data_IF_342172148506
#
_entry.id   IF_342172148506
#
_cell.length_a   1.000
_cell.length_b   1.000
_cell.length_c   1.000
_cell.angle_alpha   90.00
_cell.angle_beta   90.00
_cell.angle_gamma   90.00
#
_symmetry.space_group_name_H-M   'P 1'
#
loop_
_entity.id
_entity.type
_entity.pdbx_description
1 polymer ?
#
# COMPACT_ATOMS: atom_id res chain seq x y z
N UNK A 1 -13.91 20.44 9.55
CA UNK A 1 -15.03 20.09 9.91
C UNK A 1 -14.44 18.67 9.56
N UNK A 2 -14.46 18.13 10.37
CA UNK A 2 -13.78 16.59 10.02
C UNK A 2 -15.25 15.89 10.23
N UNK A 3 -15.15 14.56 9.14
CA UNK A 3 -16.40 13.60 9.00
C UNK A 3 -15.88 12.55 8.82
N UNK A 4 -16.39 11.63 9.91
CA UNK A 4 -16.20 10.08 9.98
C UNK A 4 -17.24 9.66 9.16
N UNK A 5 -16.87 8.34 8.57
CA UNK A 5 -17.08 7.20 7.63
C UNK A 5 -17.26 6.18 8.60
N UNK A 6 -18.47 5.58 8.85
CA UNK A 6 -18.69 3.97 8.95
C UNK A 6 -18.48 3.08 8.13
N UNK A 7 -16.88 2.04 7.63
CA UNK A 7 -16.96 1.29 6.89
C UNK A 7 -16.58 -0.13 7.97
N UNK A 8 -16.65 -0.18 8.89
CA UNK A 8 -16.51 -1.10 9.59
C UNK A 8 -15.21 -2.21 9.28
N UNK A 9 -13.55 -1.54 9.14
CA UNK A 9 -12.41 -2.07 8.65
C UNK A 9 -12.14 -2.59 9.78
N UNK A 10 -11.63 -4.09 9.58
CA UNK A 10 -11.19 -4.06 10.63
C UNK A 10 -9.48 -3.94 11.19
N UNK A 11 -8.55 -3.52 10.18
CA UNK A 11 -7.67 -2.71 9.83
C UNK A 11 -7.79 -1.89 8.52
N UNK A 12 -8.06 -0.28 8.34
CA UNK A 12 -8.20 0.16 7.52
C UNK A 12 -6.70 1.03 7.80
N UNK A 13 -5.79 1.42 6.57
CA UNK A 13 -4.91 1.46 6.31
C UNK A 13 -4.28 2.22 4.87
N UNK A 14 -3.49 2.52 4.64
CA UNK A 14 -3.32 3.25 3.18
C UNK A 14 -4.09 4.11 2.72
N UNK A 15 -4.59 5.23 2.61
CA UNK A 15 -5.57 6.11 2.05
C UNK A 15 -4.93 6.75 0.83
N UNK A 16 -5.47 6.54 -0.22
CA UNK A 16 -4.83 7.73 -1.54
C UNK A 16 -6.09 8.39 -1.75
N UNK A 17 -5.69 9.57 -2.70
CA UNK A 17 -6.98 10.80 -2.93
C UNK A 17 -6.46 10.36 -4.53
N UNK A 18 -7.93 10.23 -5.63
CA UNK A 18 -7.58 10.26 -6.63
C UNK A 18 -8.50 11.24 -7.48
N UNK A 19 -7.34 11.92 -7.26
CA UNK A 19 -8.10 13.77 -7.80
C UNK A 19 -8.93 13.98 -9.30
N UNK A 20 -8.36 12.85 -10.44
CA UNK A 20 -9.60 13.30 -11.55
C UNK A 20 -10.83 12.61 -11.32
N UNK A 21 -11.24 11.62 -10.08
CA UNK A 21 -12.07 11.06 -9.91
C UNK A 21 -12.87 11.48 -8.93
N UNK A 22 -12.33 12.47 -7.60
CA UNK A 22 -12.61 13.04 -6.83
C UNK A 22 -13.40 12.30 -5.92
N UNK A 23 -12.54 11.19 -5.84
CA UNK A 23 -12.51 9.73 -4.67
C UNK A 23 -11.57 9.64 -3.72
N UNK A 24 -11.55 9.09 -2.26
CA UNK A 24 -10.56 8.49 -1.72
C UNK A 24 -10.84 7.07 -1.91
N UNK A 25 -9.14 6.25 -1.56
CA UNK A 25 -9.57 4.96 -1.55
C UNK A 25 -8.77 3.92 -0.52
N UNK A 26 -8.61 3.37 -0.03
CA UNK A 26 -8.46 2.48 1.46
C UNK A 26 -7.90 0.70 1.33
N UNK A 27 -7.75 0.40 1.99
CA UNK A 27 -7.26 -1.07 2.08
C UNK A 27 -8.15 -1.33 3.54
N UNK A 28 -8.81 -2.33 3.69
CA UNK A 28 -9.03 -2.93 4.79
C UNK A 28 -8.21 -4.51 4.62
N UNK A 29 -6.61 -4.22 5.54
CA UNK A 29 -5.67 -4.98 5.26
C UNK A 29 -6.00 -6.63 5.41
N UNK A 30 -6.66 -6.96 6.78
CA UNK A 30 -7.04 -7.79 7.16
C UNK A 30 -8.20 -8.89 6.22
N UNK A 31 -9.31 -8.59 6.32
CA UNK A 31 -10.36 -8.36 5.31
C UNK A 31 -10.19 -8.41 3.65
N UNK A 32 -9.03 -8.16 3.47
CA UNK A 32 -8.94 -7.82 2.10
C UNK A 32 -9.62 -7.16 0.69
N UNK A 33 -9.87 -5.78 1.51
CA UNK A 33 -11.13 -5.31 0.71
C UNK A 33 -10.34 -3.54 0.44
N UNK A 34 -10.57 -3.24 -1.21
CA UNK A 34 -10.30 -2.20 -1.42
C UNK A 34 -11.25 -1.32 -1.13
N UNK A 35 -11.60 -0.31 -0.65
CA UNK A 35 -12.94 0.64 -0.39
C UNK A 35 -12.76 2.01 -1.24
N UNK A 36 -13.51 2.45 -1.99
CA UNK A 36 -14.03 3.71 -2.30
C UNK A 36 -14.66 4.80 -1.53
N UNK A 37 -14.59 6.21 -1.42
CA UNK A 37 -15.20 6.98 -0.97
C UNK A 37 -15.56 7.70 -2.66
N UNK A 38 -16.90 7.78 -2.99
CA UNK A 38 -16.88 9.18 -3.79
C UNK A 38 -16.99 10.32 -3.08
N UNK A 39 -16.16 11.86 -3.19
CA UNK A 39 -16.75 12.57 -2.72
C UNK A 39 -17.82 13.30 -3.02
N UNK A 40 -17.71 13.37 -4.63
CA UNK A 40 -19.09 14.12 -4.85
C UNK A 40 -20.68 13.43 -4.10
N UNK A 41 -21.05 12.29 -4.69
CA UNK A 41 -21.87 11.23 -4.34
C UNK A 41 -22.52 11.04 -2.86
N UNK A 42 -21.21 11.26 -2.14
CA UNK A 42 -21.02 10.48 -0.71
C UNK A 42 -21.74 9.00 -0.75
N UNK A 43 -20.93 8.39 -1.61
CA UNK A 43 -21.24 6.87 -1.45
C UNK A 43 -19.60 6.01 -1.39
N UNK A 44 -20.28 5.04 -0.19
CA UNK A 44 -19.04 4.10 -0.18
C UNK A 44 -19.44 2.82 -0.80
N UNK A 45 -17.98 2.69 -1.72
CA UNK A 45 -18.35 1.13 -2.25
C UNK A 45 -16.81 -0.22 -1.66
N UNK A 46 -17.21 -1.02 -1.92
CA UNK A 46 -15.96 -1.80 -1.65
C UNK A 46 -16.06 -2.91 -2.63
N UNK A 47 -14.84 -3.27 -2.63
CA UNK A 47 -14.59 -4.74 -3.57
C UNK A 47 -13.78 -5.81 -2.86
N UNK A 48 -13.95 -6.89 -2.88
CA UNK A 48 -12.79 -7.88 -1.97
C UNK A 48 -12.10 -8.50 -2.78
N UNK A 49 -10.68 -8.44 -2.82
CA UNK A 49 -9.30 -8.80 -3.61
C UNK A 49 -9.80 -9.86 -3.57
N UNK A 50 -9.38 -10.64 -4.45
CA UNK A 50 -8.86 -12.09 -4.78
C UNK A 50 -7.44 -12.82 -4.05
N UNK A 51 -6.86 -12.24 -3.27
CA UNK A 51 -5.79 -12.78 -2.56
C UNK A 51 -5.83 -13.84 -1.47
N UNK A 52 -4.98 -14.46 -0.97
CA UNK A 52 -5.04 -15.37 -0.27
C UNK A 52 -4.48 -14.62 1.49
N UNK A 53 -3.70 -13.92 1.45
CA UNK A 53 -2.87 -13.52 2.51
C UNK A 53 -3.41 -11.73 2.81
N UNK A 54 -2.49 -10.97 4.01
CA UNK A 54 -2.85 -9.95 4.01
C UNK A 54 -2.17 -9.07 2.76
N UNK A 55 -3.15 -7.65 3.02
CA UNK A 55 -2.59 -6.64 2.05
C UNK A 55 -1.33 -5.76 2.78
N UNK A 56 -0.73 -5.18 2.63
CA UNK A 56 -0.25 -4.09 2.76
C UNK A 56 -0.16 -2.77 2.51
N UNK A 57 0.17 -2.25 1.38
CA UNK A 57 -0.08 -1.13 0.92
C UNK A 57 -0.47 -0.73 -0.16
N UNK A 58 -1.29 0.74 -0.46
CA UNK A 58 -1.97 1.18 -1.56
C UNK A 58 -1.09 2.07 -2.66
N UNK A 59 -0.93 1.97 -4.02
CA UNK A 59 -0.63 2.84 -4.68
C UNK A 59 -1.14 3.73 -5.86
N UNK A 60 -1.64 4.79 -5.80
CA UNK A 60 -2.16 5.37 -7.21
C UNK A 60 -1.34 5.45 -8.60
N UNK A 61 -1.44 4.58 -9.62
CA UNK A 61 -1.05 5.11 -10.63
C UNK A 61 -0.78 6.06 -11.48
N UNK A 62 -0.20 7.03 -12.35
CA UNK A 62 -0.86 7.65 -13.22
C UNK A 62 -1.90 7.73 -14.42
N UNK A 63 -1.92 6.29 -14.52
CA UNK A 63 -3.01 5.65 -15.44
C UNK A 63 -3.95 5.29 -14.63
N UNK A 64 -5.01 5.91 -13.26
CA UNK A 64 -5.78 5.44 -12.64
C UNK A 64 -5.98 4.11 -12.35
N UNK A 65 -5.16 3.17 -12.34
CA UNK A 65 -4.88 1.64 -12.09
C UNK A 65 -3.88 1.79 -10.39
N UNK A 66 -4.34 0.83 -9.38
CA UNK A 66 -3.69 0.63 -7.89
C UNK A 66 -2.47 -0.39 -8.31
N UNK A 67 -0.87 0.15 -7.32
CA UNK A 67 -0.56 -0.83 -7.11
C UNK A 67 -0.81 -1.43 -6.22
N UNK A 68 -1.02 -2.69 -5.43
CA UNK A 68 -1.32 -3.03 -4.51
C UNK A 68 -0.16 -4.34 -3.28
N UNK A 69 0.27 -4.19 -2.66
CA UNK A 69 0.98 -4.91 -1.82
C UNK A 69 0.19 -6.12 -1.19
N UNK A 70 0.74 -7.18 -0.66
CA UNK A 70 0.27 -8.89 -0.27
C UNK A 70 1.08 -9.06 0.33
N UNK A 71 1.37 -9.98 1.42
CA UNK A 71 2.08 -11.30 1.82
C UNK A 71 2.22 -12.28 0.51
N UNK A 72 1.76 -12.13 -0.31
CA UNK A 72 1.65 -12.96 -1.52
C UNK A 72 2.36 -12.21 -2.92
N UNK A 73 2.99 -11.28 -2.43
CA UNK A 73 3.81 -9.80 -4.04
C UNK A 73 3.06 -8.54 -3.95
N UNK A 74 3.25 -8.23 -4.90
CA UNK A 74 2.93 -7.00 -5.57
C UNK A 74 2.24 -7.07 -6.71
N UNK A 75 0.96 -6.32 -6.99
CA UNK A 75 -0.55 -6.94 -7.84
C UNK A 75 -0.43 -5.13 -8.65
N UNK A 76 -0.82 -5.43 -9.59
CA UNK A 76 -1.82 -4.12 -10.41
C UNK A 76 -3.11 -4.60 -10.29
N UNK A 77 -3.96 -3.76 -10.11
CA UNK A 77 -5.10 -3.62 -9.63
C UNK A 77 -6.20 -2.52 -10.41
N UNK A 78 -7.08 -3.07 -11.16
CA UNK A 78 -8.06 -2.29 -12.17
C UNK A 78 -9.30 -2.07 -11.60
N UNK A 79 -9.64 -1.19 -10.72
CA UNK A 79 -10.92 -0.67 -9.94
C UNK A 79 -12.69 -1.25 -10.12
N UNK A 80 -12.21 -0.57 -11.96
CA UNK A 80 -13.23 -0.53 -12.42
C UNK A 80 -13.60 -2.24 -13.43
N UNK A 81 -12.66 -2.69 -13.90
CA UNK A 81 -12.09 -4.05 -14.50
C UNK A 81 -12.63 -5.21 -13.66
N UNK A 82 -12.37 -4.56 -12.42
CA UNK A 82 -11.37 -5.58 -11.08
C UNK A 82 -10.43 -6.62 -11.38
N UNK A 83 -9.46 -6.29 -12.43
CA UNK A 83 -8.30 -6.70 -12.81
C UNK A 83 -7.48 -7.17 -11.94
N UNK A 84 -6.75 -8.53 -12.02
CA UNK A 84 -5.57 -8.26 -10.64
C UNK A 84 -4.55 -8.65 -11.49
N UNK A 85 -3.64 -8.28 -11.65
CA UNK A 85 -2.50 -8.83 -12.41
C UNK A 85 -1.20 -9.13 -11.46
N UNK A 86 -0.27 -10.09 -11.29
CA UNK A 86 1.20 -10.36 -10.33
C UNK A 86 2.01 -9.42 -11.14
N UNK A 87 2.51 -8.66 -10.25
CA UNK A 87 4.00 -8.12 -10.72
C UNK A 87 5.26 -8.86 -10.33
N UNK A 88 5.92 -9.36 -9.10
CA UNK A 88 6.75 -9.69 -8.45
C UNK A 88 6.14 -9.64 -7.28
N UNK A 89 7.96 -10.34 -6.43
CA UNK A 89 7.71 -10.34 -5.01
C UNK A 89 9.02 -9.85 -4.41
N UNK A 90 8.72 -8.70 -3.57
CA UNK A 90 10.78 -8.22 -2.61
C UNK A 90 10.40 -9.14 -1.63
N UNK A 91 10.15 -9.84 -0.98
CA UNK A 91 10.41 -10.76 -0.01
C UNK A 91 11.83 -11.92 0.34
N UNK A 92 11.90 -11.66 -1.27
CA UNK A 92 13.68 -12.40 -1.31
C UNK A 92 13.53 -14.26 -0.42
N UNK A 93 12.31 -14.72 -0.47
CA UNK A 93 11.92 -16.09 -0.07
C UNK A 93 11.87 -15.80 1.55
N UNK A 94 12.40 -14.65 1.81
CA UNK A 94 12.15 -14.61 3.70
C UNK A 94 10.92 -14.43 4.41
N UNK A 95 10.27 -15.48 4.40
CA UNK A 95 9.10 -15.56 4.93
C UNK A 95 8.54 -14.74 6.13
N UNK A 96 9.41 -14.46 7.29
CA UNK A 96 9.40 -13.79 8.46
C UNK A 96 9.20 -12.21 8.01
N UNK A 97 9.24 -11.75 6.90
CA UNK A 97 9.03 -10.05 6.10
C UNK A 97 7.09 -10.15 5.71
N UNK A 98 6.58 -8.94 6.09
CA UNK A 98 5.32 -9.20 5.50
C UNK A 98 5.01 -7.42 5.31
N UNK A 99 4.60 -7.27 4.01
CA UNK A 99 4.61 -5.85 3.69
C UNK A 99 4.00 -4.93 4.29
N UNK A 100 4.15 -3.65 4.53
CA UNK A 100 3.23 -2.94 5.49
C UNK A 100 3.19 -1.65 4.67
N UNK A 101 3.94 -0.97 5.05
CA UNK A 101 3.43 1.00 4.97
C UNK A 101 4.24 1.25 3.45
N UNK A 102 4.41 1.90 2.90
CA UNK A 102 4.77 2.35 1.27
C UNK A 102 4.37 4.14 1.36
N UNK A 103 4.87 4.81 0.41
CA UNK A 103 4.84 6.26 -0.10
C UNK A 103 5.22 5.48 -1.67
N UNK A 104 4.74 6.56 -2.92
CA UNK A 104 5.02 6.71 -4.18
C UNK A 104 5.09 8.28 -4.20
N UNK A 105 6.26 8.70 -5.19
CA UNK A 105 6.28 9.65 -6.04
C UNK A 105 5.74 9.82 -7.68
N UNK A 106 6.38 11.11 -8.17
CA UNK A 106 6.22 10.67 -9.36
C UNK A 106 6.81 9.68 -10.30
N UNK A 107 8.03 9.71 -9.68
CA UNK A 107 9.27 8.59 -10.03
C UNK A 107 9.35 7.10 -9.50
N UNK A 108 9.44 7.04 -8.30
CA UNK A 108 9.63 6.26 -7.45
C UNK A 108 8.31 5.78 -6.39
N UNK A 109 8.43 3.94 -6.30
CA UNK A 109 7.88 3.57 -5.63
C UNK A 109 8.54 3.36 -3.92
N UNK A 110 8.23 3.37 -3.02
CA UNK A 110 8.75 3.07 -1.74
C UNK A 110 8.24 2.49 -1.12
N UNK A 111 8.70 1.40 -0.77
CA UNK A 111 8.09 0.43 0.05
C UNK A 111 8.44 -0.98 1.28
N UNK A 112 7.63 -0.66 2.61
CA UNK A 112 8.17 -0.42 3.37
C UNK A 112 7.79 -2.71 3.71
N UNK A 113 8.87 -3.68 4.08
CA UNK A 113 8.47 -4.82 4.86
C UNK A 113 8.78 -4.80 5.91
N UNK A 114 8.26 -5.53 6.81
CA UNK A 114 8.53 -5.39 8.41
C UNK A 114 8.56 -6.33 8.90
N UNK A 115 9.35 -6.79 10.29
CA UNK A 115 9.12 -8.10 10.75
C UNK A 115 7.49 -8.42 10.98
N UNK A 116 7.06 -9.70 10.85
CA UNK A 116 5.82 -9.98 10.91
C UNK A 116 5.55 -10.33 12.41
N UNK A 117 6.26 -10.62 13.30
CA UNK A 117 5.82 -10.22 14.82
C UNK A 117 6.85 -8.78 15.62
N UNK A 118 6.94 -7.98 15.07
CA UNK A 118 7.04 -6.83 15.11
C UNK A 118 8.46 -6.46 16.13
N UNK A 119 9.51 -7.79 16.53
CA UNK A 119 10.41 -7.46 17.17
C UNK A 119 11.25 -7.58 16.50
N UNK A 120 12.05 -8.17 15.53
CA UNK A 120 13.24 -8.53 15.15
C UNK A 120 13.61 -7.30 14.17
N UNK A 121 14.79 -6.63 14.35
CA UNK A 121 15.51 -5.34 13.44
C UNK A 121 15.56 -6.15 11.83
N UNK A 122 14.59 -7.11 10.97
CA UNK A 122 14.99 -7.23 10.11
C UNK A 122 14.30 -6.26 8.46
N UNK A 123 13.43 -5.69 9.03
CA UNK A 123 12.30 -4.68 8.18
C UNK A 123 13.51 -4.11 7.31
N UNK A 124 12.36 -3.30 6.28
CA UNK A 124 13.71 -2.56 4.77
C UNK A 124 12.56 -1.50 4.11
N UNK A 125 13.25 -0.54 3.67
CA UNK A 125 12.62 -0.21 2.63
C UNK A 125 12.78 -0.48 1.26
N UNK A 126 12.37 -0.61 0.05
CA UNK A 126 12.44 -1.06 -1.47
C UNK A 126 12.00 0.22 -1.88
N UNK A 127 13.27 1.18 -3.01
CA UNK A 127 13.43 1.72 -3.72
C UNK A 127 12.67 1.20 -5.03
N UNK A 128 11.61 1.09 -5.73
CA UNK A 128 11.60 0.43 -7.29
C UNK A 128 11.32 2.30 -7.79
N UNK A 129 12.64 2.24 -8.85
CA UNK A 129 12.28 3.79 -10.07
C UNK A 129 13.22 2.80 -10.96
N UNK A 130 12.49 3.28 -12.19
CA UNK A 130 12.88 3.04 -13.50
C UNK A 130 13.24 1.44 -13.70
N UNK A 131 12.40 0.70 -13.55
CA UNK A 131 12.83 -0.82 -13.24
C UNK A 131 13.74 -1.49 -12.67
N UNK A 132 14.74 -0.46 -11.85
CA UNK A 132 15.82 -0.50 -10.71
C UNK A 132 15.10 -0.77 -9.19
N UNK A 133 15.56 -1.50 -8.45
CA UNK A 133 15.36 -1.88 -7.55
C UNK A 133 16.28 -1.77 -6.40
N UNK A 134 16.36 -0.66 -4.84
CA UNK A 134 17.37 -0.50 -4.23
C UNK A 134 16.76 -0.85 -3.03
N UNK A 135 17.76 -0.81 -2.01
CA UNK A 135 17.46 -0.83 -0.68
C UNK A 135 17.66 0.51 -0.05
N UNK A 136 16.81 1.24 0.55
CA UNK A 136 17.54 2.36 0.59
C UNK A 136 17.29 2.85 1.99
N UNK A 137 16.78 1.93 2.94
CA UNK A 137 16.66 1.69 4.53
C UNK A 137 16.56 0.21 5.13
N UNK A 138 17.30 -0.02 6.21
CA UNK A 138 17.22 -1.09 6.45
C UNK A 138 17.38 -1.50 8.22
N UNK A 139 17.21 -1.96 8.85
CA UNK A 139 16.74 -2.79 10.22
C UNK A 139 15.84 -2.01 11.27
N UNK A 140 14.59 -2.14 10.71
CA UNK A 140 13.73 -1.84 11.36
C UNK A 140 12.79 -3.19 11.51
N UNK A 141 12.45 -3.32 12.73
CA UNK A 141 11.26 -4.16 13.61
C UNK A 141 9.66 -3.97 12.36
N UNK A 142 9.54 -2.73 12.63
CA UNK A 142 8.17 -1.71 11.53
C UNK A 142 9.01 -0.73 10.83
N UNK A 143 8.81 -1.04 9.18
CA UNK A 143 8.93 -0.01 8.61
C UNK A 143 7.50 0.60 7.93
N UNK A 144 7.52 1.39 8.80
CA UNK A 144 6.22 2.59 8.75
C UNK A 144 6.39 3.92 8.49
N UNK A 145 5.26 4.48 8.58
CA UNK A 145 4.87 6.02 7.91
C UNK A 145 5.83 7.07 7.21
N UNK A 146 6.73 6.58 6.06
CA UNK A 146 6.88 7.38 4.59
C UNK A 146 6.47 8.59 4.42
N UNK A 147 7.38 9.10 4.59
CA UNK A 147 6.71 10.65 3.57
C UNK A 147 8.23 11.08 3.52
N UNK A 148 7.87 12.29 2.36
CA UNK A 148 8.74 12.72 1.80
C UNK A 148 8.62 14.49 2.06
N UNK A 149 10.14 15.12 2.59
CA UNK A 149 10.21 16.36 2.55
C UNK A 149 11.37 16.95 1.97
N UNK A 150 11.19 17.74 0.73
CA UNK A 150 12.01 18.14 -0.42
C UNK A 150 12.79 16.77 -1.60
N UNK A 151 13.57 17.04 -1.16
CA UNK A 151 14.22 15.15 -1.87
C UNK A 151 14.86 14.09 -0.35
N UNK A 152 14.38 14.26 0.59
CA UNK A 152 14.10 13.41 1.89
C UNK A 152 13.05 12.57 1.72
N UNK A 153 13.46 11.01 2.33
CA UNK A 153 12.09 10.44 2.90
C UNK A 153 12.36 10.38 4.32
N UNK A 154 11.89 10.11 4.79
CA UNK A 154 11.21 10.65 6.66
C UNK A 154 10.75 9.26 6.94
N UNK A 155 10.47 8.28 7.61
CA UNK A 155 10.07 7.33 8.21
C UNK A 155 10.40 6.88 9.63
N UNK A 156 8.84 6.38 10.11
CA UNK A 156 9.18 5.62 11.53
C UNK A 156 9.73 4.16 11.74
N UNK A 157 9.47 4.28 12.83
CA UNK A 157 9.69 2.86 13.47
C UNK A 157 9.24 2.27 14.82
#
# INVERSE_FOLDING_TARGET
MITSLNTACKLGESPVYHALENCTYWLDLDDRFIYQYDLSKKVITKQRLKLKSPLGCLFLTSKGNFIITSNSGVYLYNFRTKKLDFLFDLRLKNQSLVYNDGISTRSSLYIGLSDRNEKKPIGLFYQLKNNSLEITAQSFPVANGPSIYKDRIIYSN
#
